data_IF_367015199905
#
_entry.id   IF_367015199905
#
_cell.length_a   1.000
_cell.length_b   1.000
_cell.length_c   1.000
_cell.angle_alpha   90.00
_cell.angle_beta   90.00
_cell.angle_gamma   90.00
#
_symmetry.space_group_name_H-M   'P 1'
#
loop_
_entity.id
_entity.type
_entity.pdbx_description
1 polymer ?
#
# COMPACT_ATOMS: atom_id res chain seq x y z
N UNK A 1 1.40 -15.87 28.33
CA UNK A 1 -0.30 -15.25 28.90
C UNK A 1 -0.94 -15.61 27.37
N UNK A 2 -1.27 -16.61 27.69
CA UNK A 2 -2.68 -17.25 26.34
C UNK A 2 -3.58 -16.26 26.29
N UNK A 3 -3.76 -15.08 25.41
CA UNK A 3 -4.93 -14.67 25.51
C UNK A 3 -5.78 -15.45 25.43
N UNK A 4 -7.29 -15.47 25.94
CA UNK A 4 -8.55 -16.48 25.50
C UNK A 4 -9.18 -15.66 24.26
N UNK A 5 -9.13 -16.83 23.27
CA UNK A 5 -9.46 -16.49 21.93
C UNK A 5 -11.15 -15.84 21.72
N UNK A 6 -11.68 -16.57 23.07
CA UNK A 6 -13.61 -15.98 22.65
C UNK A 6 -13.62 -14.90 23.24
N UNK A 7 -12.39 -14.10 23.87
CA UNK A 7 -12.04 -12.01 24.12
C UNK A 7 -11.30 -11.87 22.98
N UNK A 8 -10.49 -12.49 22.46
CA UNK A 8 -9.39 -11.93 21.05
C UNK A 8 -10.39 -11.44 19.49
N UNK A 9 -11.19 -12.98 19.58
CA UNK A 9 -11.92 -12.61 18.23
C UNK A 9 -13.21 -11.38 18.28
N UNK A 10 -13.80 -11.34 18.86
CA UNK A 10 -14.97 -10.14 19.09
C UNK A 10 -14.04 -8.52 19.66
N UNK A 11 -13.07 -8.45 20.07
CA UNK A 11 -12.58 -8.01 19.91
C UNK A 11 -11.71 -6.96 18.96
N UNK A 12 -11.40 -7.96 17.89
CA UNK A 12 -10.47 -7.90 16.53
C UNK A 12 -11.74 -7.62 15.70
N UNK A 13 -12.88 -8.32 15.52
CA UNK A 13 -14.05 -7.46 14.65
C UNK A 13 -14.42 -6.00 15.33
N UNK A 14 -14.91 -6.11 16.66
CA UNK A 14 -15.21 -4.63 16.97
C UNK A 14 -14.21 -3.52 16.18
N UNK A 15 -12.82 -3.72 16.41
CA UNK A 15 -11.46 -2.70 15.99
C UNK A 15 -11.73 -2.95 14.53
N UNK A 16 -11.92 -3.73 13.45
CA UNK A 16 -11.65 -3.66 12.51
C UNK A 16 -13.49 -3.00 11.65
N UNK A 17 -14.38 -3.43 12.54
CA UNK A 17 -15.49 -2.80 12.41
C UNK A 17 -15.78 -1.29 12.30
N UNK A 18 -14.93 -0.80 13.65
CA UNK A 18 -14.53 0.62 13.70
C UNK A 18 -13.59 1.40 12.82
N UNK A 19 -12.93 0.81 12.26
CA UNK A 19 -11.61 0.96 11.24
C UNK A 19 -12.52 1.30 9.62
N UNK A 20 -13.15 0.32 9.09
CA UNK A 20 -13.85 -0.09 8.34
C UNK A 20 -15.34 0.83 8.12
N UNK A 21 -16.06 1.22 9.26
CA UNK A 21 -16.83 2.45 9.31
C UNK A 21 -16.29 3.96 9.43
N UNK A 22 -14.99 4.25 9.56
CA UNK A 22 -14.36 5.42 9.29
C UNK A 22 -14.09 5.54 7.51
N UNK A 23 -13.55 4.01 6.70
CA UNK A 23 -13.42 4.34 5.86
C UNK A 23 -14.41 4.71 4.83
N UNK A 24 -15.32 3.90 5.20
CA UNK A 24 -16.91 4.15 4.69
C UNK A 24 -17.29 5.53 4.91
N UNK A 25 -17.35 6.23 5.89
CA UNK A 25 -18.13 7.67 5.63
C UNK A 25 -17.07 8.57 5.28
N UNK A 26 -15.84 8.47 5.20
CA UNK A 26 -15.15 9.60 4.24
C UNK A 26 -15.41 8.82 3.16
N UNK A 27 -15.49 8.20 2.80
CA UNK A 27 -15.61 7.74 0.79
C UNK A 27 -16.99 7.88 0.78
N UNK A 28 -18.25 7.76 1.60
CA UNK A 28 -19.55 8.14 1.27
C UNK A 28 -19.69 9.98 1.33
N UNK A 29 -18.88 10.65 2.06
CA UNK A 29 -18.59 12.35 2.28
C UNK A 29 -18.17 12.52 0.90
N UNK A 30 -17.01 12.09 0.87
CA UNK A 30 -15.82 12.44 -0.58
C UNK A 30 -16.74 12.61 -1.74
N UNK A 31 -17.38 11.02 -2.04
CA UNK A 31 -18.48 10.99 -3.15
C UNK A 31 -19.53 11.95 -3.37
N UNK A 32 -19.95 12.38 -2.33
CA UNK A 32 -21.23 13.50 -2.24
C UNK A 32 -20.80 14.68 -2.53
N UNK A 33 -20.20 15.11 -1.57
CA UNK A 33 -19.58 16.70 -1.69
C UNK A 33 -18.24 16.94 -2.22
N UNK A 34 -17.44 16.23 -3.30
CA UNK A 34 -16.17 16.13 -3.69
C UNK A 34 -16.22 15.35 -4.66
N UNK A 35 -17.58 15.16 -5.71
CA UNK A 35 -17.23 13.52 -6.56
C UNK A 35 -15.89 13.49 -7.38
N UNK A 36 -15.18 14.07 -7.94
CA UNK A 36 -13.93 14.65 -8.60
C UNK A 36 -12.80 13.99 -7.69
N UNK A 37 -12.72 13.99 -6.37
CA UNK A 37 -11.61 13.81 -5.68
C UNK A 37 -11.77 11.89 -5.97
N UNK A 38 -10.43 11.69 -5.00
CA UNK A 38 -10.40 9.79 -5.36
C UNK A 38 -10.02 9.81 -4.21
N UNK A 39 -10.64 8.76 -3.35
CA UNK A 39 -10.12 8.26 -2.04
C UNK A 39 -8.99 7.43 -2.41
N UNK A 40 -8.24 7.31 -1.15
CA UNK A 40 -7.32 6.45 -1.22
C UNK A 40 -6.80 5.47 0.03
N UNK A 41 -6.02 4.64 0.56
CA UNK A 41 -5.83 4.55 1.66
C UNK A 41 -4.14 3.81 1.35
N UNK A 42 -3.16 3.93 2.55
CA UNK A 42 -2.20 3.40 2.91
C UNK A 42 -2.21 2.40 3.78
N UNK A 43 -2.10 1.20 3.43
CA UNK A 43 -2.31 -0.04 3.89
C UNK A 43 -1.37 -1.06 4.42
N UNK A 44 -1.12 -1.80 5.23
CA UNK A 44 -0.42 -2.56 5.85
C UNK A 44 -0.35 -3.84 4.66
N UNK A 45 1.21 -4.32 4.30
CA UNK A 45 1.62 -5.22 3.19
C UNK A 45 0.63 -6.48 3.15
N UNK A 46 0.21 -7.10 4.19
CA UNK A 46 0.32 -8.19 4.49
C UNK A 46 -1.74 -8.23 4.47
N UNK A 47 -2.74 -8.77 3.75
CA UNK A 47 -3.78 -8.67 3.73
C UNK A 47 -4.61 -9.57 4.25
N UNK A 48 -4.11 -10.98 4.73
CA UNK A 48 -4.65 -11.68 5.49
C UNK A 48 -4.54 -11.13 6.99
N UNK A 49 -3.47 -10.75 7.33
CA UNK A 49 -3.38 -10.16 9.12
C UNK A 49 -3.53 -9.11 9.31
N UNK A 50 -3.31 -8.29 8.67
CA UNK A 50 -4.30 -6.85 8.82
C UNK A 50 -5.32 -6.60 9.62
N UNK A 51 -6.69 -6.92 9.48
CA UNK A 51 -7.45 -6.84 9.69
C UNK A 51 -7.68 -7.25 11.22
N UNK A 52 -6.86 -8.17 11.43
CA UNK A 52 -6.63 -8.98 12.82
C UNK A 52 -5.51 -7.98 13.90
N UNK A 53 -4.55 -8.18 13.02
CA UNK A 53 -3.11 -7.21 13.56
C UNK A 53 -3.87 -5.51 13.62
N UNK A 54 -4.47 -4.88 12.87
CA UNK A 54 -4.48 -3.02 13.03
C UNK A 54 -5.84 -2.86 12.33
N UNK A 55 -6.72 -3.55 12.63
CA UNK A 55 -8.03 -3.68 12.02
C UNK A 55 -8.31 -2.98 10.56
N UNK A 56 -7.08 -3.04 9.66
CA UNK A 56 -7.73 -2.79 8.38
C UNK A 56 -7.83 -3.99 7.43
N UNK A 57 -9.47 -4.31 6.98
CA UNK A 57 -9.54 -5.22 6.14
C UNK A 57 -9.97 -4.05 5.08
N UNK A 58 -8.60 -4.23 4.29
CA UNK A 58 -8.84 -3.18 2.58
C UNK A 58 -9.48 -4.10 1.83
N UNK A 59 -8.92 -5.39 2.14
CA UNK A 59 -9.48 -6.63 0.63
C UNK A 59 -10.73 -6.62 0.54
N UNK A 60 -11.95 -6.09 1.83
CA UNK A 60 -13.56 -5.64 2.16
C UNK A 60 -13.56 -4.31 1.43
N UNK A 61 -12.50 -3.25 1.87
CA UNK A 61 -12.79 -1.80 0.97
C UNK A 61 -13.17 -1.97 -0.08
N UNK A 62 -11.80 -2.56 -0.95
CA UNK A 62 -11.51 -2.81 -2.59
C UNK A 62 -12.77 -3.30 -2.94
N UNK A 63 -13.57 -4.37 -2.39
CA UNK A 63 -14.59 -5.26 -2.96
C UNK A 63 -15.87 -4.42 -2.92
N UNK A 64 -15.93 -3.58 -1.80
CA UNK A 64 -17.19 -2.66 -1.38
C UNK A 64 -17.24 -1.43 -2.51
N UNK A 65 -15.87 -0.97 -2.85
CA UNK A 65 -15.50 -0.10 -3.99
C UNK A 65 -15.24 0.96 -3.25
N UNK A 66 -14.97 1.18 -1.92
CA UNK A 66 -14.90 2.19 -1.10
C UNK A 66 -13.28 3.17 -1.30
N UNK A 67 -12.52 2.71 -2.08
CA UNK A 67 -11.34 3.04 -2.62
C UNK A 67 -11.25 3.13 -4.13
N UNK A 68 -10.54 3.82 -4.53
CA UNK A 68 -10.54 4.44 -6.17
C UNK A 68 -8.83 3.56 -6.38
N UNK A 69 -7.99 3.91 -5.70
CA UNK A 69 -6.71 2.84 -5.30
C UNK A 69 -6.36 2.58 -3.95
N UNK A 70 -5.07 1.71 -4.02
CA UNK A 70 -4.69 1.18 -3.11
C UNK A 70 -3.07 1.17 -2.49
N UNK A 71 -2.64 1.96 -1.53
CA UNK A 71 -1.12 2.10 -1.42
C UNK A 71 -0.72 1.24 -0.19
N UNK A 72 -0.44 -0.32 -0.43
CA UNK A 72 -0.05 -1.27 0.38
C UNK A 72 1.41 -0.97 0.88
N UNK A 73 2.20 -0.85 2.01
CA UNK A 73 3.35 -0.34 2.58
C UNK A 73 4.44 -1.42 2.23
N UNK A 74 4.93 -1.68 1.26
CA UNK A 74 5.67 -3.06 0.56
C UNK A 74 7.20 -2.24 1.29
N UNK A 75 7.68 -1.57 2.36
CA UNK A 75 8.94 -1.24 2.50
C UNK A 75 9.83 -2.78 2.58
N UNK A 76 10.52 -3.21 1.22
CA UNK A 76 11.35 -3.91 1.82
C UNK A 76 12.56 -3.61 0.80
N UNK A 77 14.00 -3.54 0.83
CA UNK A 77 15.16 -3.50 0.46
C UNK A 77 15.28 -4.25 -0.71
N UNK A 78 14.68 -5.78 -1.06
CA UNK A 78 14.53 -6.86 -2.18
C UNK A 78 13.50 -6.80 -2.99
N UNK A 79 14.51 -6.35 -4.10
CA UNK A 79 13.43 -6.46 -5.57
C UNK A 79 11.88 -7.88 -5.40
N UNK A 80 12.89 -8.73 -5.14
CA UNK A 80 12.45 -10.05 -4.76
C UNK A 80 11.44 -10.41 -3.77
N UNK A 81 11.86 -9.75 -2.81
CA UNK A 81 11.13 -9.54 -1.76
C UNK A 81 9.45 -8.78 -1.77
N UNK A 82 10.01 -7.80 -2.48
CA UNK A 82 8.87 -6.54 -3.15
C UNK A 82 7.85 -7.38 -4.18
N UNK A 83 8.43 -8.25 -5.07
CA UNK A 83 7.63 -8.78 -5.95
C UNK A 83 6.77 -9.93 -4.95
N UNK A 84 6.94 -10.53 -3.99
CA UNK A 84 6.61 -11.66 -3.58
C UNK A 84 5.40 -10.91 -2.65
N UNK A 85 5.52 -9.87 -2.35
CA UNK A 85 4.36 -9.04 -1.90
C UNK A 85 3.18 -8.41 -2.66
N UNK A 86 4.17 -7.89 -3.64
CA UNK A 86 2.53 -7.21 -4.56
C UNK A 86 2.25 -8.67 -5.41
N UNK A 87 2.66 -9.30 -5.64
CA UNK A 87 1.29 -10.84 -6.59
C UNK A 87 0.48 -10.76 -6.03
N UNK A 88 0.40 -10.93 -4.63
CA UNK A 88 -0.91 -11.96 -3.95
C UNK A 88 -1.58 -10.06 -3.83
N UNK A 89 -1.21 -9.36 -3.81
CA UNK A 89 -2.41 -8.15 -3.38
C UNK A 89 -3.02 -7.63 -4.97
N UNK A 90 -2.09 -7.69 -6.21
CA UNK A 90 -2.73 -7.48 -7.31
C UNK A 90 -4.47 -8.09 -7.61
N UNK A 91 -3.60 -9.83 -6.80
CA UNK A 91 -5.12 -10.90 -7.09
C UNK A 91 -6.41 -10.41 -6.15
N UNK A 92 -6.09 -10.29 -5.15
CA UNK A 92 -7.21 -9.31 -3.72
C UNK A 92 -7.53 -8.68 -4.23
N UNK A 93 -7.06 -7.33 -5.23
CA UNK A 93 -7.69 -5.94 -5.20
C UNK A 93 -8.68 -6.04 -6.29
N UNK A 94 -8.89 -6.93 -7.17
CA UNK A 94 -9.58 -7.11 -8.29
C UNK A 94 -9.49 -6.05 -9.38
N UNK A 95 -10.28 -4.86 -9.66
CA UNK A 95 -10.03 -4.09 -9.99
C UNK A 95 -9.64 -2.84 -9.75
N UNK A 96 -9.75 -2.78 -8.43
CA UNK A 96 -9.03 -1.51 -7.71
C UNK A 96 -7.33 -1.20 -7.97
N UNK A 97 -7.11 -0.18 -8.73
CA UNK A 97 -5.74 -0.19 -8.88
C UNK A 97 -4.60 -0.25 -7.83
N UNK A 98 -3.96 -0.51 -7.49
CA UNK A 98 -2.54 -0.56 -6.64
C UNK A 98 -1.40 -0.20 -7.03
N UNK A 99 -1.04 0.99 -5.69
CA UNK A 99 0.21 1.78 -6.08
C UNK A 99 0.92 1.11 -5.29
N UNK A 100 1.70 -0.43 -5.26
CA UNK A 100 2.77 -0.42 -3.78
C UNK A 100 3.99 0.75 -3.54
N UNK A 101 3.62 0.86 -1.89
CA UNK A 101 4.50 1.13 -1.35
C UNK A 101 5.87 1.05 -1.90
N UNK A 102 7.19 1.84 -2.18
CA UNK A 102 8.56 1.78 -1.61
C UNK A 102 9.31 2.54 -0.62
N UNK A 103 10.35 2.21 0.41
CA UNK A 103 10.47 2.71 1.41
C UNK A 103 11.57 2.90 1.39
N UNK A 104 11.88 3.77 0.05
CA UNK A 104 12.95 4.89 0.16
C UNK A 104 13.49 5.05 1.32
N UNK A 105 12.87 5.47 2.40
CA UNK A 105 13.46 6.36 3.43
C UNK A 105 13.20 5.75 4.68
N UNK A 106 13.28 3.73 4.60
CA UNK A 106 13.17 2.75 5.68
C UNK A 106 14.58 1.35 5.17
N UNK A 107 15.23 2.17 3.90
CA UNK A 107 16.38 1.18 3.67
C UNK A 107 17.65 1.53 4.13
N UNK A 108 18.49 0.80 4.15
CA UNK A 108 19.90 0.96 4.70
C UNK A 108 20.63 1.87 3.58
N UNK A 109 21.23 3.19 4.41
CA UNK A 109 21.93 3.67 3.68
C UNK A 109 23.20 3.80 3.59
N UNK A 110 23.23 2.80 2.39
CA UNK A 110 24.60 2.30 1.69
C UNK A 110 25.11 2.10 0.19
N UNK A 111 24.56 3.76 -0.51
CA UNK A 111 24.78 4.29 -1.70
C UNK A 111 24.06 3.69 -2.66
N UNK A 112 23.10 2.48 -2.43
CA UNK A 112 22.45 1.19 -3.49
C UNK A 112 21.61 1.80 -3.89
N UNK A 113 20.57 3.33 -3.25
CA UNK A 113 19.11 3.60 -2.89
C UNK A 113 18.23 3.52 -4.44
N UNK A 114 19.41 3.80 -5.25
CA UNK A 114 18.83 4.48 -6.82
C UNK A 114 18.45 3.13 -7.80
N UNK A 115 19.89 2.49 -6.89
CA UNK A 115 19.18 0.70 -8.32
C UNK A 115 18.41 -0.18 -7.16
N UNK A 116 18.20 0.17 -6.04
CA UNK A 116 16.97 -0.26 -5.09
C UNK A 116 15.68 0.05 -6.02
N UNK A 117 15.58 1.24 -5.62
CA UNK A 117 14.37 1.99 -6.36
C UNK A 117 13.95 1.48 -8.06
N UNK A 118 15.00 1.88 -9.11
CA UNK A 118 15.08 1.14 -10.18
C UNK A 118 14.54 0.10 -10.52
N UNK A 119 14.81 -1.13 -9.59
CA UNK A 119 14.21 -2.37 -9.43
C UNK A 119 13.36 -2.73 -9.11
N UNK A 120 12.92 -2.09 -7.95
CA UNK A 120 11.25 -2.12 -7.87
C UNK A 120 10.18 -1.88 -8.57
N UNK A 121 10.83 -0.55 -9.50
CA UNK A 121 10.25 0.04 -10.06
C UNK A 121 10.16 -1.20 -11.65
N UNK A 122 11.01 -1.42 -11.99
CA UNK A 122 11.18 -2.48 -12.92
C UNK A 122 9.67 -3.72 -12.43
N UNK A 123 9.95 -4.29 -11.41
CA UNK A 123 8.71 -5.31 -10.89
C UNK A 123 7.90 -4.61 -10.79
N UNK A 124 7.13 -3.36 -10.51
CA UNK A 124 5.61 -2.54 -11.04
C UNK A 124 5.67 -2.59 -12.44
N UNK A 125 6.26 -2.27 -13.53
CA UNK A 125 6.18 -2.39 -14.48
C UNK A 125 5.64 -3.93 -15.20
N UNK A 126 6.93 -4.99 -14.84
CA UNK A 126 6.54 -6.03 -14.82
C UNK A 126 5.60 -6.90 -14.77
N UNK A 127 5.08 -6.28 -13.42
CA UNK A 127 3.35 -6.91 -13.48
C UNK A 127 2.20 -6.36 -14.05
N UNK A 128 2.80 -5.30 -14.32
CA UNK A 128 1.35 -4.19 -15.64
C UNK A 128 0.46 -3.26 -14.72
N UNK A 129 0.91 -3.06 -13.17
CA UNK A 129 0.79 -2.10 -12.22
C UNK A 129 0.48 -0.87 -13.06
N UNK A 130 -0.11 0.17 -12.21
CA UNK A 130 -0.68 1.69 -12.85
C UNK A 130 0.25 2.58 -12.59
N UNK A 131 1.17 2.32 -11.59
CA UNK A 131 2.23 3.00 -10.92
C UNK A 131 2.78 2.66 -9.45
N UNK A 132 3.52 3.41 -8.46
CA UNK A 132 3.86 2.95 -7.24
C UNK A 132 3.68 4.48 -6.95
N UNK A 133 4.11 4.17 -5.45
CA UNK A 133 4.48 5.62 -4.33
C UNK A 133 5.33 5.29 -3.91
N UNK A 134 6.41 6.72 -3.41
CA UNK A 134 7.70 6.55 -2.87
C UNK A 134 7.41 7.10 -1.22
N UNK A 135 7.97 6.55 -0.36
CA UNK A 135 7.95 6.56 1.40
C UNK A 135 9.65 6.62 1.52
N UNK A 136 9.62 8.32 2.45
CA UNK A 136 8.88 9.15 2.11
C UNK A 136 9.65 10.74 1.05
N UNK A 137 9.43 11.81 0.75
CA UNK A 137 9.84 12.96 0.26
C UNK A 137 10.82 13.43 1.29
N UNK A 138 11.84 13.25 1.12
CA UNK A 138 13.03 13.87 2.09
C UNK A 138 14.32 14.02 1.31
N UNK A 139 15.57 14.57 2.12
CA UNK A 139 16.77 14.70 1.46
C UNK A 139 17.26 13.95 0.22
N UNK A 140 16.86 12.46 0.86
CA UNK A 140 17.68 10.83 0.12
C UNK A 140 16.44 10.90 -1.21
N UNK A 141 15.45 11.38 -1.00
CA UNK A 141 14.35 11.43 -2.13
C UNK A 141 14.82 12.15 -3.10
N UNK A 142 15.29 13.60 -2.80
CA UNK A 142 15.40 14.36 -3.23
C UNK A 142 16.77 14.62 -4.04
N UNK A 143 17.91 13.63 -3.85
CA UNK A 143 18.97 13.04 -4.43
C UNK A 143 18.94 11.59 -5.28
N UNK A 144 17.64 11.33 -5.06
CA UNK A 144 17.96 9.50 -5.90
C UNK A 144 16.81 9.93 -7.05
N UNK A 145 15.11 10.22 -6.91
CA UNK A 145 14.27 10.61 -7.86
C UNK A 145 14.67 11.41 -8.95
N UNK A 146 15.79 12.28 -9.27
CA UNK A 146 16.44 12.90 -10.57
C UNK A 146 16.85 11.51 -10.87
N UNK A 147 17.56 11.03 -10.38
CA UNK A 147 18.30 9.75 -11.24
C UNK A 147 17.00 9.01 -12.37
N UNK A 148 16.43 8.35 -11.42
CA UNK A 148 15.27 7.87 -11.95
C UNK A 148 14.74 8.42 -12.70
N UNK A 149 14.45 9.78 -12.96
CA UNK A 149 13.63 10.26 -14.13
C UNK A 149 14.16 10.39 -15.53
N UNK A 150 15.48 10.00 -15.46
CA UNK A 150 16.70 9.94 -16.66
C UNK A 150 16.37 8.95 -17.44
N UNK A 151 15.84 7.08 -16.90
CA UNK A 151 15.37 6.94 -17.67
C UNK A 151 14.24 5.78 -17.26
N UNK A 152 13.86 5.59 -15.89
CA UNK A 152 12.37 4.69 -15.82
C UNK A 152 11.18 5.62 -15.81
N UNK A 153 10.90 7.00 -15.57
CA UNK A 153 9.60 7.36 -15.94
C UNK A 153 9.58 8.59 -16.70
N UNK A 154 10.62 8.77 -17.96
CA UNK A 154 10.21 8.91 -19.40
C UNK A 154 9.43 8.36 -19.94
N UNK A 155 8.23 8.83 -20.40
CA UNK A 155 7.74 8.28 -21.72
C UNK A 155 8.36 8.17 -23.12
#
# INVERSE_FOLDING_TARGET
MRTDERIRRPWQDFRTSNVTAVVREVARRVRAEAPGVKVSAAVFTNAETSPGNVGQDWPAWCREGLLDFVCPMDYVESAALFKGQVVPQKRIVGKVPVYPGIGLSTWRNDGRDAVRLAKQILVVRELGLDGFTVFNFDRRAEKVLPLIHLGLTRD
#
